data_IF_957478000315
#
_entry.id   IF_957478000315
#
_cell.length_a   1.000
_cell.length_b   1.000
_cell.length_c   1.000
_cell.angle_alpha   90.00
_cell.angle_beta   90.00
_cell.angle_gamma   90.00
#
_symmetry.space_group_name_H-M   'P 1'
#
loop_
_entity.id
_entity.type
_entity.pdbx_description
1 polymer ?
#
# COMPACT_ATOMS: atom_id res chain seq x y z
N UNK A 1 27.82 15.77 -14.29
CA UNK A 1 26.62 16.56 -15.06
C UNK A 1 26.40 17.06 -13.79
N UNK A 2 26.04 19.03 -13.91
CA UNK A 2 26.56 19.93 -13.21
C UNK A 2 24.88 20.04 -12.41
N UNK A 3 24.60 19.88 -11.51
CA UNK A 3 23.69 19.93 -10.69
C UNK A 3 22.65 21.31 -11.09
N UNK A 4 21.30 21.49 -11.88
CA UNK A 4 20.97 22.89 -11.66
C UNK A 4 20.79 23.60 -10.81
N UNK A 5 20.91 25.61 -11.18
CA UNK A 5 20.55 26.21 -10.51
C UNK A 5 19.38 25.73 -9.32
N UNK A 6 19.67 26.04 -8.05
CA UNK A 6 18.41 26.05 -7.02
C UNK A 6 17.57 27.17 -7.18
N UNK A 7 16.10 27.03 -6.97
CA UNK A 7 14.60 27.80 -7.20
C UNK A 7 15.06 28.77 -6.19
N UNK A 8 14.84 30.15 -6.62
CA UNK A 8 14.64 31.24 -5.54
C UNK A 8 13.39 30.57 -4.76
N UNK A 9 13.69 30.91 -3.69
CA UNK A 9 12.19 30.76 -2.55
C UNK A 9 11.60 32.19 -2.22
N UNK A 10 10.38 32.47 -2.32
CA UNK A 10 9.88 33.54 -2.07
C UNK A 10 9.36 33.55 -1.02
N UNK A 11 9.15 34.56 0.54
CA UNK A 11 8.34 34.98 1.38
C UNK A 11 7.12 35.15 1.42
N UNK A 12 6.14 34.59 1.93
CA UNK A 12 4.32 34.45 1.98
C UNK A 12 4.04 36.07 1.63
N UNK A 13 4.52 36.81 2.30
CA UNK A 13 4.09 38.37 1.79
C UNK A 13 4.89 39.09 0.98
N UNK A 14 5.59 38.58 0.13
CA UNK A 14 6.19 38.86 -1.27
C UNK A 14 5.05 38.01 -2.47
N UNK A 15 4.72 36.80 -2.21
CA UNK A 15 3.75 35.93 -2.69
C UNK A 15 2.52 37.00 -2.96
N UNK A 16 1.96 37.30 -1.80
CA UNK A 16 0.46 38.02 -1.74
C UNK A 16 0.53 39.32 -2.64
N UNK A 17 2.15 40.23 -1.90
CA UNK A 17 2.27 41.32 -2.57
C UNK A 17 2.04 41.04 -4.62
N UNK A 18 2.82 40.73 -5.13
CA UNK A 18 2.69 39.87 -6.36
C UNK A 18 1.03 39.78 -6.88
N UNK A 19 0.38 39.04 -6.30
CA UNK A 19 -0.87 38.97 -6.60
C UNK A 19 -1.95 40.26 -6.45
N UNK A 20 -1.36 40.97 -5.27
CA UNK A 20 -2.15 41.90 -5.11
C UNK A 20 -2.37 42.47 -5.93
N UNK A 21 -1.05 43.01 -6.31
CA UNK A 21 -0.88 44.37 -7.47
C UNK A 21 -1.46 43.95 -8.98
N UNK A 22 -0.96 42.27 -9.20
CA UNK A 22 -1.51 41.81 -10.21
C UNK A 22 -3.10 42.01 -10.42
N UNK A 23 -3.60 41.89 -9.54
CA UNK A 23 -5.43 42.04 -9.76
C UNK A 23 -5.92 43.44 -9.91
N UNK A 24 -4.99 44.37 -9.14
CA UNK A 24 -5.27 45.97 -9.20
C UNK A 24 -4.54 46.56 -10.21
N UNK A 25 -3.67 45.54 -10.95
CA UNK A 25 -3.29 46.82 -11.97
C UNK A 25 -3.58 45.79 -13.15
N UNK A 26 -4.39 44.61 -12.85
CA UNK A 26 -5.05 43.62 -14.45
C UNK A 26 -3.74 43.43 -15.25
N UNK A 27 -2.47 43.33 -14.32
CA UNK A 27 -1.16 42.74 -15.15
C UNK A 27 -1.35 41.29 -15.97
N UNK A 28 -0.91 41.06 -17.11
CA UNK A 28 -0.82 39.90 -17.27
C UNK A 28 0.17 38.87 -16.62
N UNK A 29 0.34 37.66 -16.47
CA UNK A 29 1.19 36.52 -15.85
C UNK A 29 2.98 36.90 -16.51
N UNK A 30 2.62 37.13 -17.68
CA UNK A 30 4.62 37.27 -18.35
C UNK A 30 4.83 38.63 -17.67
N UNK A 31 4.16 39.50 -17.65
CA UNK A 31 4.16 41.15 -17.09
C UNK A 31 4.56 41.54 -15.69
N UNK A 32 3.96 40.94 -15.10
CA UNK A 32 3.91 40.15 -14.01
C UNK A 32 5.31 40.03 -12.99
N UNK A 33 5.37 38.63 -14.04
CA UNK A 33 6.82 37.70 -13.88
C UNK A 33 8.12 38.94 -14.03
N UNK A 34 8.18 39.49 -14.75
CA UNK A 34 8.69 40.58 -15.47
C UNK A 34 9.19 41.74 -14.21
N UNK A 35 7.78 42.31 -14.24
CA UNK A 35 8.04 43.55 -13.61
C UNK A 35 8.91 43.20 -11.90
N UNK A 36 8.49 41.90 -11.21
CA UNK A 36 8.89 41.50 -10.43
C UNK A 36 10.28 40.38 -9.83
N UNK A 37 10.43 40.11 -11.12
CA UNK A 37 11.63 39.50 -11.44
C UNK A 37 11.33 38.10 -11.16
N UNK A 38 10.45 37.46 -11.13
CA UNK A 38 9.66 36.61 -10.63
C UNK A 38 10.54 35.08 -11.94
N UNK A 39 10.96 34.19 -11.89
CA UNK A 39 11.32 33.34 -12.73
C UNK A 39 10.49 32.83 -13.95
N UNK A 40 9.57 32.37 -13.39
CA UNK A 40 8.56 32.00 -14.40
C UNK A 40 6.83 32.51 -14.12
N UNK A 41 6.43 32.74 -15.35
CA UNK A 41 4.93 33.62 -15.24
C UNK A 41 3.91 32.01 -15.01
N UNK A 42 4.40 30.95 -14.69
CA UNK A 42 3.30 29.56 -14.61
C UNK A 42 3.36 29.70 -12.81
N UNK A 43 4.79 30.27 -12.17
CA UNK A 43 4.64 30.31 -10.93
C UNK A 43 3.57 31.52 -10.34
N UNK A 44 3.55 32.53 -10.91
CA UNK A 44 2.60 33.71 -10.65
C UNK A 44 1.37 32.89 -10.62
N UNK A 45 1.24 32.63 -11.81
CA UNK A 45 -0.41 31.83 -11.99
C UNK A 45 -0.86 30.55 -11.03
N UNK A 46 -0.08 30.02 -10.47
CA UNK A 46 0.27 28.88 -8.98
C UNK A 46 -0.24 29.60 -7.97
N UNK A 47 0.24 30.97 -7.99
CA UNK A 47 -0.07 31.74 -6.78
C UNK A 47 -1.20 32.57 -6.67
N UNK A 48 -1.58 33.18 -7.87
CA UNK A 48 -3.02 33.25 -8.15
C UNK A 48 -4.32 32.30 -7.50
N UNK A 49 -4.13 31.18 -8.07
CA UNK A 49 -4.68 30.21 -7.73
C UNK A 49 -4.54 29.89 -6.41
N UNK A 50 -3.49 29.69 -5.37
CA UNK A 50 -3.39 29.53 -4.15
C UNK A 50 -3.98 30.36 -3.63
N UNK A 51 -3.88 32.20 -3.93
CA UNK A 51 -4.93 32.97 -3.23
C UNK A 51 -5.87 32.81 -3.30
N UNK A 52 -6.68 32.10 -4.49
CA UNK A 52 -8.22 32.16 -4.98
C UNK A 52 -8.86 31.35 -3.97
N UNK A 53 -8.25 30.31 -3.82
CA UNK A 53 -8.56 28.85 -3.03
C UNK A 53 -8.34 29.13 -1.13
N UNK A 54 -7.49 29.96 -0.54
CA UNK A 54 -7.03 29.73 0.22
C UNK A 54 -6.86 31.54 0.74
N UNK A 55 -7.02 32.10 0.38
CA UNK A 55 -6.36 33.37 0.44
C UNK A 55 -5.16 33.74 0.95
N UNK A 56 -4.49 34.23 2.21
CA UNK A 56 -3.72 35.24 2.61
C UNK A 56 -2.80 33.77 3.62
N UNK A 57 -3.51 32.80 3.94
CA UNK A 57 -3.36 32.23 4.78
C UNK A 57 -2.57 30.27 3.94
N UNK A 58 -2.90 30.68 2.77
CA UNK A 58 -2.89 29.69 1.49
C UNK A 58 -1.03 29.88 1.11
N UNK A 59 -0.50 31.29 1.78
CA UNK A 59 0.84 31.15 1.48
C UNK A 59 1.66 31.06 2.45
N UNK A 60 1.10 30.84 3.94
CA UNK A 60 1.75 30.76 5.29
C UNK A 60 2.27 29.23 5.21
N UNK A 61 1.02 28.51 4.64
CA UNK A 61 1.30 26.91 4.82
C UNK A 61 2.78 26.53 3.72
N UNK A 62 3.90 26.29 4.32
CA UNK A 62 4.53 25.85 3.44
C UNK A 62 4.35 25.06 3.22
N UNK A 63 3.62 23.98 2.57
CA UNK A 63 3.77 22.68 1.79
C UNK A 63 4.78 22.09 1.06
N UNK A 64 5.92 22.15 2.25
CA UNK A 64 6.65 21.29 1.24
C UNK A 64 7.54 20.49 2.72
N UNK A 65 6.63 19.68 3.52
CA UNK A 65 6.87 18.06 3.44
C UNK A 65 6.70 17.56 2.38
N UNK A 66 7.78 17.16 1.75
CA UNK A 66 8.01 15.97 0.57
C UNK A 66 8.48 14.93 1.82
N UNK A 67 7.21 14.73 2.13
CA UNK A 67 7.22 13.67 2.88
C UNK A 67 7.68 12.54 1.98
N UNK A 68 8.59 11.78 1.96
CA UNK A 68 8.58 10.56 1.38
C UNK A 68 7.39 9.55 1.98
N UNK A 69 6.62 9.45 0.40
CA UNK A 69 5.30 7.80 1.40
C UNK A 69 5.94 7.02 1.58
N UNK A 70 5.93 6.77 2.93
CA UNK A 70 6.98 5.72 3.87
C UNK A 70 7.20 5.81 5.25
N UNK A 71 5.66 5.96 6.10
CA UNK A 71 5.45 5.92 6.99
C UNK A 71 3.81 6.34 7.63
N UNK A 72 2.56 5.76 7.78
CA UNK A 72 1.88 6.81 8.62
C UNK A 72 2.41 7.51 9.64
N UNK A 73 2.24 8.42 10.22
CA UNK A 73 2.12 9.62 11.61
C UNK A 73 1.58 8.49 12.66
N UNK A 74 1.99 8.36 13.56
CA UNK A 74 1.84 7.84 14.71
C UNK A 74 0.61 8.86 15.20
N UNK A 75 -0.88 7.92 15.45
CA UNK A 75 -2.04 8.52 16.04
C UNK A 75 -1.33 9.05 17.53
N UNK A 76 -1.80 10.66 18.12
CA UNK A 76 -2.19 10.64 19.47
C UNK A 76 -2.08 9.36 20.35
N UNK A 77 -1.96 9.10 21.67
CA UNK A 77 -1.47 8.44 22.84
C UNK A 77 -3.22 8.35 23.37
N UNK A 78 -3.49 9.58 23.57
CA UNK A 78 -4.66 9.84 24.64
C UNK A 78 -6.07 8.86 24.69
N UNK A 79 -6.01 7.84 23.79
CA UNK A 79 -7.18 7.03 23.44
C UNK A 79 -7.00 5.56 23.95
N UNK A 80 -5.33 5.26 24.23
CA UNK A 80 -5.10 4.14 24.19
C UNK A 80 -6.10 2.85 25.45
N UNK A 81 -6.85 3.64 26.38
CA UNK A 81 -7.20 2.83 27.64
C UNK A 81 -8.83 2.40 27.49
N UNK A 82 -9.56 3.46 26.45
CA UNK A 82 -10.98 3.36 26.19
C UNK A 82 -11.23 2.45 24.87
N UNK A 83 -9.86 2.64 24.53
CA UNK A 83 -9.74 1.25 23.39
C UNK A 83 -9.03 0.26 24.01
N UNK A 84 -8.31 0.07 24.74
CA UNK A 84 -7.94 -1.12 25.70
C UNK A 84 -9.11 -1.94 26.27
N UNK A 85 -10.01 -1.21 27.17
CA UNK A 85 -11.16 -1.49 27.45
C UNK A 85 -12.09 -2.01 26.38
N UNK A 86 -12.22 -1.51 25.31
CA UNK A 86 -12.86 -1.88 24.39
C UNK A 86 -13.00 -3.08 23.65
N UNK A 87 -11.25 -3.16 23.58
CA UNK A 87 -10.64 -4.83 22.76
C UNK A 87 -10.77 -5.57 23.92
N UNK A 88 -10.67 -5.26 25.69
CA UNK A 88 -11.14 -6.24 26.44
C UNK A 88 -12.78 -7.05 26.20
N UNK A 89 -13.39 -5.46 26.27
CA UNK A 89 -14.90 -6.21 25.91
C UNK A 89 -15.28 -6.92 24.92
N UNK A 90 -14.80 -6.67 23.51
CA UNK A 90 -15.10 -7.61 22.24
C UNK A 90 -14.49 -8.72 22.22
N UNK A 91 -13.63 -8.92 23.44
CA UNK A 91 -13.07 -10.62 23.29
C UNK A 91 -14.02 -11.10 23.92
N UNK A 92 -14.28 -10.48 25.27
CA UNK A 92 -15.05 -11.12 26.12
C UNK A 92 -16.50 -11.53 25.50
N UNK A 93 -17.05 -10.96 24.50
CA UNK A 93 -17.95 -10.92 23.63
C UNK A 93 -17.72 -11.86 22.12
N UNK A 94 -16.42 -11.64 22.23
CA UNK A 94 -16.52 -12.93 21.10
C UNK A 94 -16.32 -14.20 21.87
N UNK A 95 -15.93 -14.80 22.98
CA UNK A 95 -15.48 -15.70 23.69
C UNK A 95 -16.99 -16.26 23.92
N UNK A 96 -17.78 -15.38 24.83
CA UNK A 96 -19.73 -15.63 24.61
C UNK A 96 -20.09 -16.54 23.26
N UNK A 97 -19.73 -15.58 22.32
CA UNK A 97 -20.30 -15.68 21.12
C UNK A 97 -19.68 -17.20 20.50
N UNK A 98 -18.28 -17.57 20.88
CA UNK A 98 -17.99 -18.67 20.29
C UNK A 98 -18.57 -19.76 20.99
N UNK A 99 -18.82 -19.25 22.06
CA UNK A 99 -19.33 -20.86 23.30
C UNK A 99 -20.79 -21.11 22.98
N UNK A 100 -21.97 -19.79 22.60
CA UNK A 100 -23.22 -19.79 22.16
C UNK A 100 -23.38 -20.06 21.14
N UNK A 101 -22.37 -20.02 19.94
CA UNK A 101 -22.68 -20.72 18.56
C UNK A 101 -21.70 -21.64 18.29
N UNK A 102 -21.17 -22.95 18.69
CA UNK A 102 -19.78 -23.62 18.35
C UNK A 102 -20.60 -24.41 16.71
N UNK A 103 -22.05 -24.16 16.01
CA UNK A 103 -22.46 -24.90 15.06
C UNK A 103 -21.69 -24.26 14.30
N UNK A 104 -21.96 -22.77 14.48
CA UNK A 104 -21.36 -21.92 13.05
C UNK A 104 -19.85 -22.01 13.40
N UNK A 105 -19.44 -22.30 13.38
CA UNK A 105 -17.81 -22.27 13.22
C UNK A 105 -17.38 -23.62 12.72
N UNK A 106 -18.27 -24.42 13.32
CA UNK A 106 -18.19 -26.07 12.86
C UNK A 106 -18.19 -26.06 11.11
N UNK A 107 -18.57 -25.46 10.36
CA UNK A 107 -18.64 -25.37 8.98
C UNK A 107 -17.38 -24.25 8.74
N UNK A 108 -16.29 -23.49 9.48
CA UNK A 108 -14.96 -23.08 8.83
C UNK A 108 -14.21 -23.91 8.43
N UNK A 109 -14.13 -25.58 9.11
CA UNK A 109 -13.37 -26.52 8.77
C UNK A 109 -14.40 -27.42 7.55
N UNK A 110 -14.92 -27.51 7.34
CA UNK A 110 -16.16 -27.64 5.99
C UNK A 110 -15.06 -26.94 5.44
N UNK A 111 -14.79 -25.84 5.16
CA UNK A 111 -14.29 -24.61 3.82
C UNK A 111 -12.37 -25.21 3.57
N UNK A 112 -11.86 -26.19 4.41
CA UNK A 112 -10.52 -26.51 4.22
C UNK A 112 -10.97 -27.72 2.71
N UNK A 113 -12.07 -28.21 2.65
CA UNK A 113 -12.44 -29.71 1.86
C UNK A 113 -12.57 -29.03 0.09
N UNK A 114 -12.61 -27.72 0.24
CA UNK A 114 -12.13 -26.92 -1.10
C UNK A 114 -10.92 -26.25 -1.46
N UNK A 115 -10.25 -26.51 -0.89
CA UNK A 115 -8.55 -26.05 -0.78
C UNK A 115 -8.04 -26.97 -2.32
N UNK A 116 -8.24 -27.03 -2.75
CA UNK A 116 -7.75 -27.52 -4.01
C UNK A 116 -7.59 -28.91 -3.77
N UNK A 117 -7.84 -29.84 -4.66
CA UNK A 117 -8.22 -31.19 -4.96
C UNK A 117 -6.53 -31.73 -4.62
N UNK A 118 -5.91 -32.48 -3.60
CA UNK A 118 -5.14 -32.89 -3.05
C UNK A 118 -3.57 -33.18 -3.52
N UNK A 119 -4.32 -33.26 -5.12
CA UNK A 119 -2.86 -33.52 -6.12
C UNK A 119 -2.80 -31.73 -6.47
N UNK A 120 -3.52 -31.06 -6.66
CA UNK A 120 -2.88 -29.58 -6.80
C UNK A 120 -1.79 -28.65 -6.03
N UNK A 121 -1.74 -29.56 -4.21
CA UNK A 121 -1.10 -29.34 -3.48
C UNK A 121 0.30 -30.29 -3.59
N UNK A 122 0.01 -31.35 -3.97
CA UNK A 122 1.29 -32.50 -4.32
C UNK A 122 2.03 -32.00 -5.71
N UNK A 123 1.13 -31.23 -6.53
CA UNK A 123 1.61 -30.77 -7.39
C UNK A 123 2.96 -29.34 -7.29
N UNK A 124 1.75 -28.56 -6.47
CA UNK A 124 2.89 -27.22 -5.97
C UNK A 124 4.35 -27.67 -5.42
N UNK A 125 4.29 -29.31 -4.79
CA UNK A 125 5.39 -29.08 -3.96
C UNK A 125 6.33 -29.77 -4.97
N UNK A 126 6.10 -30.35 -5.59
CA UNK A 126 6.58 -31.46 -7.09
C UNK A 126 7.24 -30.13 -7.86
N UNK A 127 6.64 -29.30 -8.18
CA UNK A 127 7.28 -28.04 -8.85
C UNK A 127 8.54 -27.53 -8.01
N UNK A 128 7.94 -27.63 -6.54
CA UNK A 128 9.22 -26.70 -6.26
C UNK A 128 9.83 -27.30 -5.89
N UNK A 129 10.38 -28.57 -5.12
CA UNK A 129 11.29 -29.41 -5.30
C UNK A 129 11.96 -29.91 -6.80
N UNK A 130 11.64 -30.46 -7.76
CA UNK A 130 12.30 -30.03 -9.09
C UNK A 130 12.93 -28.88 -9.44
N UNK A 131 12.88 -27.86 -8.81
CA UNK A 131 13.49 -26.83 -9.40
C UNK A 131 14.52 -25.99 -8.00
N UNK A 132 14.52 -26.83 -6.79
CA UNK A 132 15.38 -26.64 -5.77
C UNK A 132 14.63 -25.73 -5.18
N UNK A 133 13.55 -25.74 -4.84
CA UNK A 133 13.07 -23.98 -4.75
C UNK A 133 13.52 -22.52 -5.10
N UNK A 134 14.04 -22.55 -6.38
CA UNK A 134 14.29 -21.48 -6.92
C UNK A 134 13.21 -20.72 -7.54
N UNK A 135 11.61 -21.80 -7.55
CA UNK A 135 10.40 -21.57 -8.42
C UNK A 135 9.89 -20.65 -7.00
N UNK A 136 9.40 -19.19 -6.88
CA UNK A 136 8.06 -18.88 -6.06
C UNK A 136 7.19 -18.79 -6.90
N UNK A 137 5.97 -18.25 -6.34
CA UNK A 137 4.38 -18.31 -6.70
C UNK A 137 4.73 -18.02 -8.02
N UNK A 138 4.76 -16.82 -8.70
CA UNK A 138 4.78 -16.33 -9.80
C UNK A 138 5.03 -17.73 -11.03
N UNK A 139 6.12 -18.22 -10.83
CA UNK A 139 6.84 -19.24 -11.66
C UNK A 139 6.22 -20.53 -11.33
N UNK A 140 5.93 -21.36 -10.15
CA UNK A 140 5.14 -22.09 -10.06
C UNK A 140 3.67 -22.23 -10.62
N UNK A 141 2.81 -21.05 -10.30
CA UNK A 141 1.19 -20.71 -11.20
C UNK A 141 1.53 -21.09 -12.59
N UNK A 142 2.66 -20.36 -13.56
CA UNK A 142 2.41 -20.57 -14.72
C UNK A 142 3.01 -22.23 -15.02
N UNK A 143 3.43 -22.49 -14.12
CA UNK A 143 3.98 -23.93 -14.23
C UNK A 143 2.06 -25.01 -13.82
N UNK A 144 1.44 -24.21 -13.51
CA UNK A 144 0.26 -24.89 -12.72
C UNK A 144 -1.02 -24.77 -14.12
N UNK A 145 -0.50 -24.07 -14.73
CA UNK A 145 -1.14 -23.28 -15.93
C UNK A 145 -0.92 -24.72 -17.00
N UNK A 146 -0.09 -24.11 -17.11
CA UNK A 146 -0.10 -25.65 -17.76
C UNK A 146 0.29 -27.06 -18.19
N UNK A 147 -0.29 -27.13 -16.95
CA UNK A 147 -0.72 -28.45 -16.49
C UNK A 147 -2.25 -28.26 -15.78
N UNK A 148 -3.05 -27.65 -16.66
CA UNK A 148 -4.38 -27.28 -16.25
C UNK A 148 -5.08 -27.15 -14.87
N UNK A 149 -4.22 -26.88 -13.85
CA UNK A 149 -4.02 -26.48 -12.60
C UNK A 149 -4.90 -24.71 -12.51
N UNK A 150 -5.88 -24.95 -11.95
CA UNK A 150 -6.57 -23.41 -11.87
C UNK A 150 -6.16 -23.36 -10.32
N UNK A 151 -5.61 -22.57 -9.94
CA UNK A 151 -4.91 -22.46 -8.70
C UNK A 151 -5.27 -20.97 -8.02
N UNK A 152 -5.90 -20.91 -7.08
CA UNK A 152 -6.39 -19.38 -6.93
C UNK A 152 -4.96 -18.54 -5.26
N UNK A 153 -4.62 -17.56 -5.27
CA UNK A 153 -3.75 -17.42 -4.62
C UNK A 153 -3.42 -17.41 -3.13
N UNK A 154 -5.02 -17.83 -2.58
CA UNK A 154 -5.32 -17.96 -0.73
C UNK A 154 -4.64 -19.83 -0.65
N UNK A 155 -4.35 -20.41 -1.83
CA UNK A 155 -4.26 -21.72 -1.94
C UNK A 155 -2.80 -22.18 -2.28
N UNK A 156 -2.32 -21.07 -2.43
CA UNK A 156 -0.63 -21.40 -2.59
C UNK A 156 -0.26 -20.32 -1.04
N UNK A 157 -0.65 -19.74 -0.71
CA UNK A 157 -0.25 -18.81 0.35
C UNK A 157 -0.37 -19.70 1.64
N UNK A 158 -1.22 -20.59 1.81
CA UNK A 158 -1.48 -21.48 2.36
C UNK A 158 -0.82 -22.95 2.30
N UNK A 159 -0.54 -23.36 1.14
CA UNK A 159 0.44 -24.82 1.11
C UNK A 159 2.01 -24.16 1.05
N UNK A 160 2.01 -22.86 0.48
CA UNK A 160 3.66 -21.97 0.99
C UNK A 160 4.48 -21.63 2.38
N UNK A 161 3.18 -21.66 2.90
CA UNK A 161 3.51 -21.59 4.18
C UNK A 161 3.92 -23.00 5.09
N UNK A 162 3.69 -24.24 4.29
CA UNK A 162 3.47 -25.72 5.13
C UNK A 162 4.68 -26.21 4.37
N UNK A 163 5.87 -25.17 3.25
CA UNK A 163 6.49 -26.30 2.40
C UNK A 163 7.93 -26.78 3.35
N UNK A 164 8.43 -27.62 3.45
CA UNK A 164 9.34 -28.38 3.80
C UNK A 164 10.80 -27.82 3.81
N UNK A 165 11.75 -27.71 4.27
CA UNK A 165 12.90 -26.93 3.97
C UNK A 165 13.73 -27.76 3.39
N UNK A 166 14.74 -27.42 2.50
CA UNK A 166 14.86 -28.18 1.15
C UNK A 166 15.80 -29.16 1.05
N UNK A 167 15.92 -29.80 2.90
CA UNK A 167 16.81 -31.50 3.02
C UNK A 167 15.86 -32.15 3.74
N UNK A 168 14.42 -32.23 4.01
CA UNK A 168 13.79 -33.31 4.35
C UNK A 168 13.27 -33.58 3.15
N UNK A 169 14.11 -35.42 3.57
CA UNK A 169 13.35 -36.14 2.23
C UNK A 169 12.40 -36.68 2.13
N UNK A 170 11.26 -36.55 1.60
CA UNK A 170 9.76 -36.79 1.24
C UNK A 170 10.16 -38.70 0.72
N UNK A 171 9.72 -39.26 1.69
CA UNK A 171 9.00 -40.63 1.32
C UNK A 171 8.63 -40.56 0.48
N UNK A 172 9.48 -41.36 -1.42
CA UNK A 172 8.86 -41.33 -2.46
C UNK A 172 7.54 -42.32 -2.51
N UNK A 173 6.29 -41.54 -2.88
CA UNK A 173 5.44 -43.15 -3.08
C UNK A 173 6.08 -43.72 -4.50
N UNK A 174 6.74 -45.00 -4.30
CA UNK A 174 7.00 -45.84 -5.21
C UNK A 174 5.57 -46.67 -5.27
N UNK A 175 5.15 -46.69 -6.72
CA UNK A 175 4.15 -47.78 -7.02
C UNK A 175 3.09 -47.19 -7.18
N UNK A 176 2.71 -46.14 -8.57
CA UNK A 176 1.80 -46.03 -9.05
C UNK A 176 1.79 -45.52 -10.81
N UNK A 177 2.63 -46.88 -10.97
CA UNK A 177 2.47 -46.46 -12.74
C UNK A 177 2.86 -48.07 -12.85
N UNK A 178 2.11 -49.28 -13.11
CA UNK A 178 2.72 -50.27 -13.60
C UNK A 178 1.14 -51.10 -13.87
#
# INVERSE_FOLDING_TARGET
MSRGKPNKRYTPEFKKLVVETMMEERLSYCETARRFEVRSATQVRNWERIYLEKGTEGFAIERRERGSSGRPRKLPKEGGEDLLAEVLRLRAENEYLKTCKPWFWKTSDASTKNAGSSETKEEITTIFHENKGRYGYRRITTVLRSREFLVNHKTYEDVGADLPRPNEEIPFLQGKYG
#
